data_IF_530812061867
#
_entry.id   IF_530812061867
#
_cell.length_a   1.000
_cell.length_b   1.000
_cell.length_c   1.000
_cell.angle_alpha   90.00
_cell.angle_beta   90.00
_cell.angle_gamma   90.00
#
_symmetry.space_group_name_H-M   'P 1'
#
loop_
_entity.id
_entity.type
_entity.pdbx_description
1 polymer ?
#
# COMPACT_ATOMS: atom_id res chain seq x y z
N UNK A 1 13.46 61.18 -31.51
CA UNK A 1 13.75 60.11 -30.29
C UNK A 1 13.24 59.13 -30.29
N UNK A 2 13.34 57.83 -30.21
CA UNK A 2 12.37 56.64 -30.18
C UNK A 2 12.80 55.82 -29.05
N UNK A 3 11.49 56.01 -27.72
CA UNK A 3 11.89 54.82 -26.69
C UNK A 3 11.31 53.91 -27.25
N UNK A 4 12.41 52.84 -27.14
CA UNK A 4 11.93 51.17 -27.17
C UNK A 4 11.90 50.99 -26.14
N UNK A 5 10.41 50.69 -25.58
CA UNK A 5 10.63 49.86 -24.20
C UNK A 5 10.45 48.51 -24.10
N UNK A 6 11.50 47.83 -23.73
CA UNK A 6 11.59 46.33 -23.90
C UNK A 6 10.98 45.97 -22.66
N UNK A 7 9.70 45.08 -23.27
CA UNK A 7 9.18 44.39 -21.95
C UNK A 7 9.99 43.37 -21.84
N UNK A 8 10.53 42.68 -20.57
CA UNK A 8 10.95 41.82 -20.05
C UNK A 8 10.01 40.53 -19.70
N UNK A 9 9.44 39.39 -20.46
CA UNK A 9 8.64 38.45 -19.81
C UNK A 9 9.63 37.59 -19.29
N UNK A 10 9.03 37.29 -17.81
CA UNK A 10 9.47 36.86 -17.04
C UNK A 10 8.73 35.10 -17.21
N UNK A 11 9.31 34.42 -17.12
CA UNK A 11 9.00 32.95 -17.67
C UNK A 11 9.30 32.39 -16.04
N UNK A 12 8.00 32.23 -15.86
CA UNK A 12 7.69 31.11 -14.53
C UNK A 12 7.63 29.73 -14.46
N UNK A 13 9.16 29.33 -14.58
CA UNK A 13 9.18 27.70 -14.83
C UNK A 13 8.57 27.21 -13.60
N UNK A 14 6.96 26.73 -13.00
CA UNK A 14 6.80 26.28 -12.71
C UNK A 14 7.25 24.69 -12.07
N UNK A 15 7.79 24.64 -11.03
CA UNK A 15 8.46 23.45 -10.72
C UNK A 15 7.01 22.77 -9.70
N UNK A 16 6.06 21.58 -10.78
CA UNK A 16 5.39 20.94 -10.60
C UNK A 16 6.44 19.41 -9.47
N UNK A 17 6.07 19.95 -8.57
CA UNK A 17 6.42 18.41 -7.35
C UNK A 17 5.61 17.24 -7.94
N UNK A 18 6.05 16.13 -8.02
CA UNK A 18 5.51 15.00 -8.54
C UNK A 18 4.83 14.66 -7.74
N UNK A 19 3.44 14.53 -7.79
CA UNK A 19 2.24 14.63 -6.93
C UNK A 19 2.66 12.38 -6.35
N UNK A 20 2.77 12.27 -5.23
CA UNK A 20 2.40 10.76 -5.31
C UNK A 20 1.52 10.08 -5.98
N UNK A 21 1.69 9.18 -6.58
CA UNK A 21 0.52 8.71 -7.20
C UNK A 21 -0.46 8.50 -6.48
N UNK A 22 -1.89 8.84 -6.69
CA UNK A 22 -2.94 8.89 -5.95
C UNK A 22 -3.09 7.82 -5.53
N UNK A 23 -2.92 7.24 -4.28
CA UNK A 23 -3.23 6.11 -3.23
C UNK A 23 -4.66 6.43 -3.28
N UNK A 24 -5.33 4.98 -3.85
CA UNK A 24 -6.78 4.69 -3.18
C UNK A 24 -7.29 4.98 -1.92
N UNK A 25 -7.60 6.11 -1.55
CA UNK A 25 -7.70 6.49 -0.36
C UNK A 25 -8.26 4.77 0.63
N UNK A 26 -7.26 4.54 1.47
CA UNK A 26 -7.96 3.41 2.22
C UNK A 26 -8.46 3.82 3.58
N UNK A 27 -9.84 3.88 3.54
CA UNK A 27 -11.08 4.01 4.85
C UNK A 27 -10.17 4.12 6.15
N UNK A 28 -9.56 2.61 6.06
CA UNK A 28 -9.10 2.14 7.25
C UNK A 28 -7.53 2.84 8.02
N UNK A 29 -7.09 3.43 7.23
CA UNK A 29 -5.88 4.13 7.22
C UNK A 29 -6.15 5.99 7.53
N UNK A 30 -7.31 6.09 7.58
CA UNK A 30 -7.99 7.62 7.55
C UNK A 30 -7.57 7.82 8.97
N UNK A 31 -7.16 9.12 8.86
CA UNK A 31 -6.43 9.94 10.67
C UNK A 31 -5.64 9.08 11.29
N UNK A 32 -4.81 8.13 10.35
CA UNK A 32 -3.72 7.26 11.41
C UNK A 32 -2.62 8.06 10.81
N UNK A 33 -1.17 7.66 11.58
CA UNK A 33 0.11 8.27 11.05
C UNK A 33 1.02 7.29 10.77
N UNK A 34 1.23 7.31 8.98
CA UNK A 34 2.60 6.74 8.82
C UNK A 34 3.77 6.53 9.87
N UNK A 35 4.66 5.13 10.04
CA UNK A 35 5.69 5.32 10.80
C UNK A 35 6.33 4.62 9.76
N UNK A 36 7.87 4.27 10.48
CA UNK A 36 8.49 3.42 9.48
C UNK A 36 8.80 2.51 9.30
N UNK A 37 8.97 2.19 7.63
CA UNK A 37 8.37 0.43 7.13
C UNK A 37 9.67 -0.59 8.12
N UNK A 38 9.27 -1.63 7.84
CA UNK A 38 9.52 -2.91 8.99
C UNK A 38 9.60 -3.70 7.70
N UNK A 39 10.49 -4.86 7.71
CA UNK A 39 10.59 -6.06 7.21
C UNK A 39 9.51 -6.98 7.60
N UNK A 40 9.32 -7.54 8.52
CA UNK A 40 8.52 -8.17 9.37
C UNK A 40 7.25 -7.68 10.38
N UNK A 41 6.16 -8.92 10.23
CA UNK A 41 5.95 -8.37 11.64
C UNK A 41 5.38 -9.60 12.24
N UNK A 42 4.64 -9.66 13.78
CA UNK A 42 4.79 -11.25 14.37
C UNK A 42 2.89 -11.47 14.28
N UNK A 43 2.80 -12.61 14.26
CA UNK A 43 1.74 -13.29 13.85
C UNK A 43 0.91 -12.81 15.59
N UNK A 44 -0.34 -12.23 15.36
CA UNK A 44 -1.34 -12.49 16.62
C UNK A 44 -2.39 -13.21 16.46
N UNK A 45 -2.80 -13.46 17.36
CA UNK A 45 -3.97 -14.62 17.37
C UNK A 45 -5.01 -13.54 17.13
N UNK A 46 -6.08 -14.03 16.44
CA UNK A 46 -7.43 -13.19 15.61
C UNK A 46 -7.15 -12.22 14.98
N UNK A 47 -6.00 -11.94 14.63
CA UNK A 47 -5.14 -10.92 13.28
C UNK A 47 -5.23 -11.75 11.72
N UNK A 48 -5.26 -10.99 10.75
CA UNK A 48 -5.50 -11.82 9.62
C UNK A 48 -4.88 -10.55 8.54
N UNK A 49 -4.32 -10.98 7.36
CA UNK A 49 -3.91 -10.19 6.51
C UNK A 49 -5.24 -10.22 5.71
N UNK A 50 -6.10 -8.59 5.00
CA UNK A 50 -7.06 -8.61 5.04
C UNK A 50 -6.66 -7.78 3.27
N UNK A 51 -7.21 -7.91 1.79
CA UNK A 51 -7.20 -7.08 0.88
C UNK A 51 -7.75 -5.78 1.69
N UNK A 52 -7.45 -4.57 0.98
CA UNK A 52 -7.04 -3.02 1.17
C UNK A 52 -7.98 -2.44 0.37
N UNK A 53 -6.99 -2.89 -0.97
CA UNK A 53 -7.40 -2.27 -2.23
C UNK A 53 -6.45 -2.78 -3.24
N UNK A 54 -6.74 -2.54 -4.69
CA UNK A 54 -5.63 -3.77 -5.30
C UNK A 54 -4.72 -4.03 -5.68
N UNK A 55 -4.01 -3.46 -5.05
CA UNK A 55 -2.52 -3.46 -4.45
C UNK A 55 -2.05 -3.76 -2.77
N UNK A 56 -2.78 -3.54 -2.51
CA UNK A 56 -2.81 -3.30 -0.79
C UNK A 56 -3.13 -3.99 0.18
N UNK A 57 -2.99 -4.68 0.94
CA UNK A 57 -3.36 -5.53 2.21
C UNK A 57 -2.53 -4.84 3.50
N UNK A 58 -3.48 -5.12 4.56
CA UNK A 58 -3.79 -4.57 5.35
C UNK A 58 -3.55 -5.93 6.43
N UNK A 59 -2.72 -5.52 7.52
CA UNK A 59 -2.48 -6.82 9.00
C UNK A 59 -2.75 -5.91 10.25
N UNK A 60 -3.54 -6.56 11.00
CA UNK A 60 -4.09 -5.64 11.90
C UNK A 60 -5.33 -5.30 12.26
N UNK A 61 -6.26 -4.91 13.54
CA UNK A 61 -7.10 -3.98 13.31
C UNK A 61 -7.24 -2.93 14.73
N UNK A 62 -6.13 -2.81 15.24
CA UNK A 62 -6.13 -2.22 16.49
C UNK A 62 -5.58 -0.73 16.05
N UNK A 63 -4.75 -0.27 17.31
CA UNK A 63 -4.51 0.96 17.30
C UNK A 63 -3.34 1.37 16.70
N UNK A 64 -2.67 0.04 16.03
CA UNK A 64 -1.67 0.19 15.33
C UNK A 64 -2.24 -1.08 13.87
N UNK A 65 -2.41 -0.52 12.63
CA UNK A 65 -1.94 -1.29 11.40
C UNK A 65 -1.07 -1.08 10.52
N UNK A 66 -1.34 -2.73 9.68
CA UNK A 66 0.22 -2.34 9.08
C UNK A 66 -0.25 -2.76 7.61
N UNK A 67 0.12 -1.35 6.55
CA UNK A 67 -0.01 -1.24 5.26
C UNK A 67 1.14 -2.51 4.36
N UNK A 68 0.55 -3.17 3.60
CA UNK A 68 1.80 -3.87 2.56
C UNK A 68 1.07 -3.51 1.27
N UNK A 69 1.98 -2.84 0.62
CA UNK A 69 1.49 -2.53 -1.03
C UNK A 69 2.31 -3.98 -1.50
N UNK A 70 1.55 -4.35 -2.62
CA UNK A 70 1.86 -5.57 -3.36
C UNK A 70 1.66 -5.11 -4.93
N UNK A 71 3.13 -4.79 -5.46
CA UNK A 71 2.54 -3.74 -6.71
C UNK A 71 3.04 -5.35 -7.47
N UNK A 72 3.46 -5.91 -6.79
CA UNK A 72 3.95 -7.46 -7.86
C UNK A 72 2.73 -8.46 -8.39
N UNK A 73 1.77 -8.29 -7.28
CA UNK A 73 0.10 -8.87 -7.33
C UNK A 73 -0.28 -8.07 -8.71
N UNK A 74 -1.08 -9.25 -8.94
CA UNK A 74 -2.31 -8.66 -9.99
C UNK A 74 -3.59 -7.90 -8.85
N UNK A 75 -4.40 -7.27 -10.18
CA UNK A 75 -5.19 -6.64 -9.47
C UNK A 75 -5.99 -7.74 -8.27
N UNK A 76 -6.28 -7.25 -7.01
CA UNK A 76 -6.84 -7.70 -5.78
C UNK A 76 -8.23 -7.30 -5.91
N UNK A 77 -8.96 -8.25 -5.17
CA UNK A 77 -10.33 -7.92 -5.19
C UNK A 77 -10.45 -8.06 -3.35
N UNK A 78 -12.06 -7.38 -3.19
CA UNK A 78 -11.98 -7.73 -1.61
C UNK A 78 -12.73 -8.79 -1.14
N UNK A 79 -13.04 -10.16 -2.33
CA UNK A 79 -13.47 -11.05 -2.10
C UNK A 79 -12.82 -12.32 -1.90
N UNK A 80 -11.21 -12.15 -2.62
CA UNK A 80 -10.28 -12.78 -2.73
C UNK A 80 -9.52 -13.53 -1.33
N UNK A 81 -9.95 -14.81 -1.18
CA UNK A 81 -9.13 -15.42 -0.33
C UNK A 81 -7.75 -15.24 -0.27
N UNK A 82 -7.03 -14.96 0.86
CA UNK A 82 -5.47 -14.98 0.94
C UNK A 82 -4.73 -16.18 1.47
N UNK A 83 -4.22 -16.76 0.95
CA UNK A 83 -3.47 -17.96 0.96
C UNK A 83 -1.77 -17.59 1.72
N UNK A 84 -1.37 -17.65 2.27
CA UNK A 84 -0.31 -17.56 2.91
C UNK A 84 0.50 -18.47 3.43
N UNK A 85 1.41 -18.94 3.41
CA UNK A 85 2.85 -19.79 3.67
C UNK A 85 3.78 -19.42 4.64
N UNK A 86 3.65 -18.68 5.64
CA UNK A 86 5.06 -18.15 6.56
C UNK A 86 5.75 -19.15 7.15
N UNK A 87 6.87 -18.50 7.04
CA UNK A 87 8.35 -19.46 7.29
C UNK A 87 8.23 -18.63 9.40
N UNK A 88 7.98 -19.75 9.86
CA UNK A 88 8.27 -19.04 11.28
C UNK A 88 6.79 -18.54 11.67
N UNK A 89 7.16 -17.43 13.24
CA UNK A 89 5.99 -16.75 13.79
C UNK A 89 5.53 -15.16 12.93
N UNK A 90 6.41 -14.91 11.64
CA UNK A 90 6.10 -14.03 11.38
C UNK A 90 6.25 -13.85 9.97
N UNK A 91 4.99 -12.60 9.34
CA UNK A 91 5.10 -12.71 7.95
C UNK A 91 5.93 -11.56 7.76
N UNK A 92 6.89 -11.84 6.48
CA UNK A 92 7.90 -10.65 5.74
C UNK A 92 7.67 -10.12 4.38
N UNK A 93 8.75 -8.88 4.11
CA UNK A 93 8.73 -8.83 3.14
C UNK A 93 9.47 -10.09 2.26
N UNK A 94 9.00 -10.42 1.20
CA UNK A 94 8.97 -11.49 0.15
C UNK A 94 8.42 -12.70 0.35
N UNK A 95 8.06 -13.03 1.50
CA UNK A 95 6.82 -14.19 1.88
C UNK A 95 5.77 -14.16 0.36
N UNK A 96 5.31 -15.70 0.27
CA UNK A 96 4.70 -15.46 -0.94
C UNK A 96 3.04 -15.47 -0.43
N UNK A 97 2.79 -14.93 -1.07
CA UNK A 97 0.93 -14.62 -1.15
C UNK A 97 0.00 -15.32 -2.18
N UNK A 98 -0.33 -16.38 -2.02
CA UNK A 98 -1.35 -16.62 -3.20
C UNK A 98 -3.30 -16.68 -2.86
N UNK A 99 -3.69 -16.03 -3.96
CA UNK A 99 -4.99 -15.88 -3.67
C UNK A 99 -5.97 -17.25 -4.27
N UNK A 100 -6.90 -17.10 -3.75
CA UNK A 100 -8.24 -17.81 -4.25
C UNK A 100 -9.42 -17.24 -4.35
N UNK A 101 -10.46 -17.19 -5.85
CA UNK A 101 -11.50 -17.02 -5.71
C UNK A 101 -12.41 -17.94 -4.61
N UNK A 102 -13.12 -16.45 -3.94
CA UNK A 102 -14.29 -17.19 -2.80
C UNK A 102 -15.42 -18.13 -3.30
N UNK A 103 -15.80 -18.46 -4.24
CA UNK A 103 -16.69 -18.88 -5.06
C UNK A 103 -16.48 -20.07 -5.37
N UNK A 104 -15.89 -19.97 -6.67
CA UNK A 104 -15.04 -21.06 -7.53
C UNK A 104 -14.37 -22.31 -6.96
N UNK A 105 -13.23 -21.29 -5.89
CA UNK A 105 -12.17 -22.02 -4.81
C UNK A 105 -10.71 -21.97 -6.27
N UNK A 106 -10.99 -21.91 -7.45
CA UNK A 106 -9.97 -21.38 -8.33
C UNK A 106 -8.43 -20.27 -7.71
N UNK A 107 -7.78 -21.17 -7.98
CA UNK A 107 -6.50 -20.43 -7.34
C UNK A 107 -6.07 -18.91 -8.41
N UNK A 108 -5.78 -17.88 -7.90
CA UNK A 108 -5.11 -16.39 -8.37
C UNK A 108 -3.68 -16.63 -8.88
N UNK A 109 -3.34 -15.56 -9.37
CA UNK A 109 -1.67 -15.44 -9.02
C UNK A 109 -1.00 -15.14 -8.24
N UNK A 110 0.19 -15.54 -7.85
CA UNK A 110 0.82 -15.13 -6.57
C UNK A 110 1.43 -14.10 -6.98
N UNK A 111 2.31 -13.40 -5.41
CA UNK A 111 2.51 -12.37 -5.26
C UNK A 111 3.39 -12.45 -4.43
N UNK A 112 4.41 -11.12 -3.78
CA UNK A 112 5.29 -11.42 -3.07
C UNK A 112 4.84 -10.00 -1.79
N UNK A 113 4.72 -10.09 -0.92
CA UNK A 113 4.90 -9.23 0.38
C UNK A 113 5.59 -7.87 -0.11
N UNK A 114 5.57 -6.82 0.18
CA UNK A 114 6.69 -5.92 0.54
C UNK A 114 6.82 -5.53 2.07
N UNK A 115 7.22 -4.31 2.13
CA UNK A 115 7.47 -3.65 3.28
C UNK A 115 6.16 -3.59 4.25
N UNK A 116 6.13 -3.50 5.11
CA UNK A 116 5.26 -3.61 6.55
C UNK A 116 5.35 -1.78 6.51
N UNK A 117 4.32 -1.34 6.40
CA UNK A 117 4.60 0.43 6.87
C UNK A 117 3.50 0.34 8.29
N UNK A 118 3.80 0.59 9.54
CA UNK A 118 2.76 0.78 10.63
C UNK A 118 1.58 2.26 10.64
N UNK A 119 0.82 1.85 10.74
CA UNK A 119 -0.07 3.47 10.61
C UNK A 119 -0.90 3.48 12.18
N UNK A 120 -0.41 4.20 12.79
CA UNK A 120 -0.96 4.66 14.52
C UNK A 120 -2.11 5.39 14.82
N UNK A 121 -3.45 5.34 15.16
CA UNK A 121 -4.38 6.55 15.58
C UNK A 121 -3.55 7.44 16.85
N UNK A 122 -3.57 8.56 16.09
CA UNK A 122 -3.24 9.73 17.16
C UNK A 122 -3.96 9.68 19.13
#
# INVERSE_FOLDING_TARGET
MRLIVLATAALMSGCTAPQPAATTAIPELTGRIAGAAQRCVTFEQGESLRVAGPHSLIYGNGRVVYLNTVPSCSTLRSSDILVLEPIGSQYCRGDFVRTRDNVSGLPGAGCQLGDFVPYTRG
#
